data_IF_803453266902
#
_entry.id   IF_803453266902
#
_cell.length_a   1.000
_cell.length_b   1.000
_cell.length_c   1.000
_cell.angle_alpha   90.00
_cell.angle_beta   90.00
_cell.angle_gamma   90.00
#
_symmetry.space_group_name_H-M   'P 1'
#
loop_
_entity.id
_entity.type
_entity.pdbx_description
1 polymer ?
#
# COMPACT_ATOMS: atom_id res chain seq x y z
N UNK A 1 70.71 26.52 26.86
CA UNK A 1 69.41 25.98 27.28
C UNK A 1 68.05 26.04 26.10
N UNK A 2 68.58 25.30 25.18
CA UNK A 2 67.57 25.83 24.02
C UNK A 2 67.59 24.53 22.72
N UNK A 3 68.34 23.43 22.31
CA UNK A 3 68.68 22.36 21.94
C UNK A 3 67.65 20.96 22.19
N UNK A 4 67.62 20.62 23.53
CA UNK A 4 66.56 19.83 23.66
C UNK A 4 64.90 20.06 23.60
N UNK A 5 64.87 21.16 23.92
CA UNK A 5 63.33 21.87 23.78
C UNK A 5 62.39 21.70 22.48
N UNK A 6 63.20 22.32 21.54
CA UNK A 6 62.89 22.22 20.05
C UNK A 6 63.09 21.01 19.44
N UNK A 7 63.98 19.79 20.27
CA UNK A 7 63.68 18.21 19.54
C UNK A 7 61.73 17.73 20.09
N UNK A 8 62.08 17.84 21.73
CA UNK A 8 60.50 17.76 22.20
C UNK A 8 59.08 18.16 21.64
N UNK A 9 59.13 19.24 21.23
CA UNK A 9 58.29 20.29 20.65
C UNK A 9 57.90 20.00 18.71
N UNK A 10 59.25 19.18 18.35
CA UNK A 10 59.17 18.36 16.76
C UNK A 10 58.35 16.88 16.96
N UNK A 11 58.95 16.23 18.11
CA UNK A 11 58.41 14.66 18.50
C UNK A 11 56.60 15.22 18.69
N UNK A 12 56.47 16.05 19.37
CA UNK A 12 54.72 16.27 20.20
C UNK A 12 54.49 16.31 18.34
N UNK A 13 54.79 17.35 17.94
CA UNK A 13 53.84 17.94 16.54
C UNK A 13 53.74 16.64 15.52
N UNK A 14 54.86 15.88 15.25
CA UNK A 14 54.72 14.88 14.82
C UNK A 14 53.80 13.43 15.01
N UNK A 15 53.67 13.17 16.61
CA UNK A 15 52.84 12.32 17.17
C UNK A 15 51.54 12.93 16.73
N UNK A 16 51.20 14.22 16.95
CA UNK A 16 49.89 14.95 16.86
C UNK A 16 49.73 14.64 15.40
N UNK A 17 50.47 14.79 14.33
CA UNK A 17 49.92 14.56 13.08
C UNK A 17 49.54 13.19 12.46
N UNK A 18 50.35 12.11 13.40
CA UNK A 18 50.16 10.81 13.01
C UNK A 18 48.94 10.34 13.63
N UNK A 19 48.59 10.99 14.61
CA UNK A 19 47.21 10.30 15.03
C UNK A 19 45.96 11.25 14.17
N UNK A 20 46.31 12.48 14.20
CA UNK A 20 45.19 13.10 13.26
C UNK A 20 44.91 12.11 11.95
N UNK A 21 45.94 11.44 11.22
CA UNK A 21 46.02 10.78 9.82
C UNK A 21 45.34 9.61 9.99
N UNK A 22 45.63 8.62 11.23
CA UNK A 22 44.81 7.79 11.74
C UNK A 22 43.14 7.49 11.91
N UNK A 23 42.65 9.02 12.66
CA UNK A 23 41.81 9.16 12.47
C UNK A 23 40.91 9.93 11.36
N UNK A 24 41.08 10.34 10.68
CA UNK A 24 40.78 10.52 9.07
C UNK A 24 40.49 9.67 8.42
N UNK A 25 41.75 8.45 8.20
CA UNK A 25 42.15 6.96 7.75
C UNK A 25 40.34 6.00 8.08
N UNK A 26 40.44 6.39 9.89
CA UNK A 26 39.07 5.63 10.22
C UNK A 26 38.00 6.24 9.98
N UNK A 27 37.60 7.54 10.00
CA UNK A 27 36.70 8.00 9.24
C UNK A 27 36.20 7.60 7.63
N UNK A 28 37.11 7.45 6.87
CA UNK A 28 36.84 7.25 5.49
C UNK A 28 36.38 5.39 5.62
N UNK A 29 37.25 4.56 6.55
CA UNK A 29 37.12 3.47 6.56
C UNK A 29 34.92 2.96 7.15
N UNK A 30 34.81 4.19 7.67
CA UNK A 30 33.51 3.71 8.68
C UNK A 30 32.54 4.70 7.22
N UNK A 31 32.61 5.54 6.79
CA UNK A 31 32.04 5.75 5.37
C UNK A 31 31.92 4.56 4.37
N UNK A 32 32.86 4.25 3.78
CA UNK A 32 32.60 3.16 3.19
C UNK A 32 31.90 2.12 3.71
N UNK A 33 32.25 1.14 5.10
CA UNK A 33 31.29 0.25 6.22
C UNK A 33 29.94 0.40 5.70
N UNK A 34 29.46 2.28 6.12
CA UNK A 34 28.08 2.15 6.19
C UNK A 34 27.62 2.12 4.76
N UNK A 35 28.29 3.06 3.89
CA UNK A 35 27.40 2.40 2.23
C UNK A 35 27.41 1.11 1.83
N UNK A 36 28.77 0.29 2.14
CA UNK A 36 28.70 -0.90 1.85
C UNK A 36 27.32 -2.28 2.57
N UNK A 37 26.77 -1.42 3.50
CA UNK A 37 25.80 -2.22 4.37
C UNK A 37 24.44 -1.85 3.50
N UNK A 38 24.39 -0.74 3.12
CA UNK A 38 23.00 -0.88 2.75
C UNK A 38 22.63 -1.25 1.35
N UNK A 39 23.56 -2.12 0.83
CA UNK A 39 23.38 -2.95 -0.70
C UNK A 39 23.02 -4.34 -0.61
N UNK A 40 22.47 -5.06 0.59
CA UNK A 40 21.81 -6.26 0.70
C UNK A 40 20.61 -6.53 -0.76
N UNK A 41 21.28 -6.50 -1.52
CA UNK A 41 19.72 -7.17 -2.27
C UNK A 41 19.28 -8.47 -2.34
N UNK A 42 18.04 -8.12 -1.96
CA UNK A 42 16.51 -9.23 -1.23
C UNK A 42 16.32 -9.50 -2.81
N UNK A 43 15.59 -11.18 -3.11
CA UNK A 43 15.11 -11.66 -3.94
C UNK A 43 14.05 -12.36 -4.18
N UNK A 44 12.80 -12.16 -4.89
CA UNK A 44 11.57 -12.75 -4.54
C UNK A 44 11.82 -13.69 -5.42
N UNK A 45 10.96 -15.29 -5.58
CA UNK A 45 11.05 -16.58 -6.20
C UNK A 45 9.47 -16.26 -6.77
N UNK A 46 8.88 -16.14 -7.84
CA UNK A 46 7.55 -15.86 -7.61
C UNK A 46 6.95 -17.14 -8.27
N UNK A 47 5.69 -17.61 -7.79
CA UNK A 47 5.47 -18.76 -8.00
C UNK A 47 5.66 -20.03 -9.67
N UNK A 48 5.85 -18.82 -10.64
CA UNK A 48 6.46 -18.71 -11.96
C UNK A 48 7.73 -19.50 -12.20
N UNK A 49 8.55 -19.39 -10.74
CA UNK A 49 10.03 -19.18 -10.69
C UNK A 49 11.01 -18.09 -11.71
N UNK A 50 10.61 -17.06 -11.53
CA UNK A 50 10.97 -16.14 -11.98
C UNK A 50 11.44 -15.58 -10.69
N UNK A 51 12.88 -15.05 -10.86
CA UNK A 51 14.14 -14.48 -9.89
C UNK A 51 13.45 -13.44 -10.26
N UNK A 52 13.25 -12.42 -9.15
CA UNK A 52 12.91 -10.94 -9.22
C UNK A 52 13.50 -10.56 -8.22
N UNK A 53 14.94 -9.08 -8.66
CA UNK A 53 15.74 -8.31 -7.52
C UNK A 53 14.68 -7.48 -6.93
N UNK A 54 14.44 -7.37 -5.96
CA UNK A 54 13.84 -6.34 -4.96
C UNK A 54 14.68 -5.25 -4.62
N UNK A 55 14.68 -3.85 -5.49
CA UNK A 55 15.41 -2.52 -5.31
C UNK A 55 15.00 -1.84 -4.19
N UNK A 56 15.67 -1.44 -3.17
CA UNK A 56 15.13 -1.07 -1.97
C UNK A 56 14.93 0.69 -3.26
N UNK A 57 13.49 0.96 -3.16
CA UNK A 57 13.82 2.60 -3.33
C UNK A 57 13.75 3.45 -2.06
N UNK A 58 14.14 4.67 -2.42
CA UNK A 58 14.38 5.34 -0.67
C UNK A 58 13.32 6.07 -1.05
N UNK A 59 12.03 6.16 -2.24
CA UNK A 59 10.50 6.56 -1.75
C UNK A 59 9.85 5.40 -0.92
N UNK A 60 9.09 5.61 -0.22
CA UNK A 60 7.80 4.89 0.39
C UNK A 60 7.19 3.60 -1.43
N UNK A 61 7.37 2.59 -1.31
CA UNK A 61 7.37 1.72 -2.01
C UNK A 61 6.40 2.15 -2.98
N UNK A 62 6.49 2.84 -4.12
CA UNK A 62 5.94 2.87 -5.47
C UNK A 62 5.25 1.37 -5.39
N UNK A 63 3.83 1.54 -4.81
CA UNK A 63 3.11 0.55 -5.25
C UNK A 63 3.05 -0.20 -6.03
N UNK A 64 3.50 -1.33 -6.73
CA UNK A 64 3.51 -2.06 -8.17
C UNK A 64 2.46 -2.12 -8.13
N UNK A 65 1.91 -2.27 -9.63
CA UNK A 65 0.98 -2.66 -9.91
C UNK A 65 0.04 -3.68 -9.24
N UNK A 66 0.67 -4.76 -8.88
CA UNK A 66 0.19 -5.83 -8.14
C UNK A 66 -0.39 -5.32 -6.63
N UNK A 67 0.21 -4.44 -6.11
CA UNK A 67 -0.07 -4.29 -4.55
C UNK A 67 -1.56 -3.28 -4.71
N UNK A 68 -2.07 -2.25 -5.60
CA UNK A 68 -2.80 -1.55 -5.97
C UNK A 68 -3.75 -2.28 -6.09
N UNK A 69 -4.07 -3.30 -7.43
CA UNK A 69 -4.94 -4.79 -7.66
C UNK A 69 -4.97 -5.30 -6.90
N UNK A 70 -4.60 -6.00 -6.05
CA UNK A 70 -4.63 -7.02 -4.70
C UNK A 70 -5.31 -6.17 -3.70
N UNK A 71 -5.19 -4.59 -3.45
CA UNK A 71 -5.61 -3.61 -2.13
C UNK A 71 -7.17 -3.98 -3.41
N UNK A 72 -7.55 -3.53 -4.06
CA UNK A 72 -8.55 -2.99 -4.95
C UNK A 72 -9.45 -4.51 -4.78
N UNK A 73 -9.18 -5.74 -5.14
CA UNK A 73 -9.83 -7.34 -4.31
C UNK A 73 -10.16 -7.06 -3.51
N UNK A 74 -9.57 -6.83 -2.04
CA UNK A 74 -9.81 -6.98 -1.03
C UNK A 74 -10.83 -6.37 -0.53
N UNK A 75 -10.45 -4.95 -0.60
CA UNK A 75 -12.02 -3.59 -1.04
C UNK A 75 -13.45 -4.30 -1.42
N UNK A 76 -13.16 -4.65 -2.49
CA UNK A 76 -13.97 -5.28 -3.07
C UNK A 76 -14.97 -6.23 -2.68
N UNK A 77 -14.15 -7.50 -1.97
CA UNK A 77 -14.65 -8.64 -1.23
C UNK A 77 -14.85 -8.59 -0.10
N UNK A 78 -14.97 -7.48 0.58
CA UNK A 78 -15.20 -6.55 1.85
C UNK A 78 -16.43 -5.92 1.60
N UNK A 79 -16.41 -5.43 0.75
CA UNK A 79 -17.61 -4.52 0.63
C UNK A 79 -19.02 -5.11 -0.20
N UNK A 80 -18.41 -6.05 -1.09
CA UNK A 80 -19.63 -6.95 -1.51
C UNK A 80 -19.86 -8.58 -1.61
N UNK A 81 -19.26 -8.69 -0.09
CA UNK A 81 -19.20 -9.74 -0.14
C UNK A 81 -20.24 -9.60 2.17
N UNK A 82 -21.28 -10.50 2.04
CA UNK A 82 -22.10 -9.27 3.57
C UNK A 82 -23.34 -10.68 3.75
N UNK A 83 -23.84 -10.89 5.36
CA UNK A 83 -24.65 -11.43 5.66
C UNK A 83 -25.49 -10.46 6.13
N UNK A 84 -27.18 -10.31 5.77
CA UNK A 84 -28.05 -9.29 6.47
C UNK A 84 -27.83 -9.50 7.97
N UNK A 85 -27.29 -10.50 8.72
CA UNK A 85 -27.26 -10.23 10.18
C UNK A 85 -25.85 -9.40 10.30
N UNK A 86 -24.75 -9.09 9.70
CA UNK A 86 -23.50 -8.51 10.17
C UNK A 86 -23.57 -7.09 8.87
N UNK A 87 -23.92 -7.19 7.87
CA UNK A 87 -23.87 -5.93 6.82
C UNK A 87 -23.51 -4.47 7.85
N UNK A 88 -24.55 -4.02 9.00
CA UNK A 88 -23.65 -3.44 9.22
C UNK A 88 -22.29 -3.30 9.65
N UNK A 89 -22.05 -4.01 10.55
CA UNK A 89 -20.70 -3.98 11.20
C UNK A 89 -19.93 -4.16 10.05
N UNK A 90 -19.62 -5.22 9.16
CA UNK A 90 -18.96 -5.26 8.24
C UNK A 90 -18.75 -4.52 7.37
N UNK A 91 -19.81 -3.60 7.03
CA UNK A 91 -19.71 -2.42 6.12
C UNK A 91 -18.77 -1.05 6.75
N UNK A 92 -19.49 -0.78 7.96
CA UNK A 92 -19.01 0.28 8.89
C UNK A 92 -17.24 0.15 9.39
N UNK A 93 -16.56 -0.90 9.40
CA UNK A 93 -15.56 -1.61 9.42
C UNK A 93 -15.19 -1.78 8.11
N UNK A 94 -15.19 -1.79 7.09
CA UNK A 94 -14.64 -1.49 5.77
C UNK A 94 -14.44 -0.14 5.10
N UNK A 95 -15.33 0.73 5.60
CA UNK A 95 -15.32 2.11 5.48
C UNK A 95 -14.27 2.84 6.47
N UNK A 96 -14.08 2.10 7.59
CA UNK A 96 -13.04 2.58 8.61
C UNK A 96 -10.96 2.34 7.97
N UNK A 97 -11.15 0.79 7.72
CA UNK A 97 -9.72 0.28 7.45
C UNK A 97 -9.64 0.85 5.67
N UNK A 98 -10.71 1.14 4.82
CA UNK A 98 -10.40 0.81 3.35
C UNK A 98 -10.82 2.43 2.79
N UNK A 99 -11.32 3.44 3.15
CA UNK A 99 -12.02 4.81 2.44
C UNK A 99 -11.49 5.64 3.29
N UNK A 100 -11.10 6.68 2.35
CA UNK A 100 -10.20 8.00 2.91
C UNK A 100 -11.50 8.71 3.63
N UNK A 101 -11.56 9.84 4.19
CA UNK A 101 -12.75 10.61 4.74
C UNK A 101 -13.63 11.33 3.55
N UNK A 102 -13.05 11.59 2.32
CA UNK A 102 -14.06 12.11 1.49
C UNK A 102 -14.40 10.61 0.59
N UNK A 103 -14.25 9.49 0.47
CA UNK A 103 -14.42 8.57 -0.68
C UNK A 103 -15.75 7.92 0.69
N UNK A 104 -15.58 7.63 1.71
CA UNK A 104 -16.82 7.64 2.60
C UNK A 104 -17.71 8.60 2.67
N UNK A 105 -17.86 9.80 2.29
CA UNK A 105 -18.66 10.54 2.56
C UNK A 105 -19.43 10.11 1.18
N UNK A 106 -18.90 10.02 -0.26
CA UNK A 106 -19.53 9.84 -1.22
C UNK A 106 -19.98 8.70 -1.42
N UNK A 107 -20.12 7.77 -0.57
CA UNK A 107 -20.97 6.13 -0.69
C UNK A 107 -21.50 6.34 0.19
N UNK A 108 -21.22 6.76 1.72
CA UNK A 108 -22.56 6.89 2.64
C UNK A 108 -23.71 6.67 2.79
N UNK A 109 -24.32 7.85 1.31
CA UNK A 109 -25.54 8.21 1.74
C UNK A 109 -26.07 6.87 0.90
N UNK A 110 -25.71 6.03 -0.44
CA UNK A 110 -25.97 4.88 -0.80
C UNK A 110 -25.67 3.83 -0.13
N UNK A 111 -25.13 3.66 0.67
CA UNK A 111 -24.75 2.63 0.90
C UNK A 111 -26.01 2.22 1.91
N UNK A 112 -26.51 3.24 2.87
CA UNK A 112 -27.43 3.36 3.95
C UNK A 112 -28.45 2.63 3.54
N UNK A 113 -29.36 3.20 2.22
CA UNK A 113 -30.38 2.70 1.65
C UNK A 113 -30.10 1.11 1.18
N UNK A 114 -28.68 0.39 0.84
CA UNK A 114 -28.84 -0.51 0.41
C UNK A 114 -28.73 -1.39 1.62
N UNK A 115 -28.02 -1.29 2.62
CA UNK A 115 -28.25 -1.74 3.92
C UNK A 115 -29.50 -2.26 4.48
N UNK A 116 -30.59 -1.15 4.38
CA UNK A 116 -31.78 -1.48 4.80
C UNK A 116 -32.58 -2.44 4.04
N UNK A 117 -32.53 -2.62 2.47
CA UNK A 117 -33.19 -3.55 1.68
C UNK A 117 -32.40 -4.86 2.17
N UNK A 118 -31.02 -4.91 2.19
CA UNK A 118 -30.02 -6.23 2.58
C UNK A 118 -31.02 -6.78 3.52
N UNK A 119 -31.08 -5.82 4.72
CA UNK A 119 -31.49 -6.56 6.08
C UNK A 119 -33.70 -6.74 6.13
N UNK A 120 -33.48 -6.09 5.25
CA UNK A 120 -35.16 -6.22 5.85
C UNK A 120 -35.53 -7.80 4.93
N UNK A 121 -34.96 -7.68 3.48
CA UNK A 121 -35.21 -9.18 2.70
C UNK A 121 -34.35 -10.59 3.12
N UNK A 122 -33.58 -9.97 4.21
CA UNK A 122 -32.51 -11.51 4.34
C UNK A 122 -31.48 -11.89 3.40
N UNK A 123 -30.74 -10.65 2.62
CA UNK A 123 -30.25 -10.94 1.46
C UNK A 123 -28.77 -11.04 1.87
N UNK A 124 -28.28 -12.51 1.26
CA UNK A 124 -26.81 -12.85 1.59
C UNK A 124 -26.08 -12.45 0.18
N UNK A 125 -25.30 -11.70 0.22
CA UNK A 125 -24.22 -11.53 -1.13
C UNK A 125 -23.01 -12.37 -1.24
N UNK A 126 -22.60 -12.86 -2.14
CA UNK A 126 -21.06 -12.95 -2.25
C UNK A 126 -20.89 -13.15 -3.66
N UNK A 127 -19.43 -12.99 -4.27
CA UNK A 127 -19.03 -12.66 -5.16
C UNK A 127 -18.03 -13.34 -5.73
N UNK A 128 -17.55 -13.48 -6.88
CA UNK A 128 -16.27 -14.24 -7.98
C UNK A 128 -16.18 -12.97 -8.67
N UNK A 129 -14.88 -13.25 -8.64
CA UNK A 129 -13.92 -12.31 -9.58
C UNK A 129 -14.07 -12.62 -11.12
N UNK A 130 -14.02 -12.04 -12.20
CA UNK A 130 -13.98 -12.53 -13.35
C UNK A 130 -12.91 -12.55 -14.39
N UNK A 131 -11.90 -11.65 -13.74
CA UNK A 131 -10.74 -11.25 -14.51
C UNK A 131 -10.25 -10.36 -13.66
N UNK A 132 -9.11 -10.52 -13.69
CA UNK A 132 -7.50 -10.14 -12.42
C UNK A 132 -7.87 -8.27 -12.35
N UNK A 133 -7.56 -7.36 -11.76
CA UNK A 133 -8.21 -6.23 -11.66
C UNK A 133 -6.63 -5.28 -12.17
N UNK A 134 -7.19 -4.48 -13.08
CA UNK A 134 -6.62 -3.75 -13.66
C UNK A 134 -6.63 -1.73 -13.73
N UNK A 135 -5.20 -1.68 -13.22
CA UNK A 135 -4.83 -0.30 -13.37
C UNK A 135 -5.09 0.13 -14.73
N UNK A 136 -6.51 0.61 -15.03
CA UNK A 136 -7.18 1.19 -16.73
C UNK A 136 -6.14 2.91 -16.78
N UNK A 137 -5.89 3.44 -15.62
CA UNK A 137 -5.32 5.32 -15.57
C UNK A 137 -4.83 5.36 -14.33
N UNK A 138 -3.80 6.06 -14.93
CA UNK A 138 -3.57 7.06 -13.31
C UNK A 138 -2.83 7.86 -13.75
N UNK A 139 -2.85 9.22 -12.64
CA UNK A 139 -2.39 10.44 -12.53
C UNK A 139 -1.95 10.42 -11.40
N UNK A 140 -0.82 11.88 -11.13
CA UNK A 140 0.10 12.34 -10.22
C UNK A 140 -0.39 13.91 -9.92
N UNK A 141 -1.26 13.79 -8.79
CA UNK A 141 -1.51 15.23 -8.02
C UNK A 141 -1.02 15.93 -6.64
N UNK A 142 -1.00 16.88 -6.50
CA UNK A 142 -0.55 17.48 -5.25
C UNK A 142 -0.49 17.25 -3.97
N UNK A 143 -1.03 16.11 -4.03
CA UNK A 143 -1.56 15.34 -3.00
C UNK A 143 -0.64 13.74 -2.94
N UNK A 144 -0.39 13.82 -4.15
CA UNK A 144 0.41 12.31 -4.16
C UNK A 144 0.20 11.47 -5.62
N UNK A 145 -0.32 10.06 -5.82
CA UNK A 145 -0.71 9.35 -7.08
C UNK A 145 -2.55 8.81 -6.61
N UNK A 146 -3.03 9.03 -7.73
CA UNK A 146 -3.92 8.35 -7.78
C UNK A 146 -4.32 7.50 -8.83
N UNK A 147 -5.10 6.56 -8.48
CA UNK A 147 -4.94 4.70 -9.35
C UNK A 147 -6.49 4.42 -9.53
N UNK A 148 -6.93 4.88 -11.04
CA UNK A 148 -8.26 3.54 -11.53
C UNK A 148 -8.05 2.62 -12.01
N UNK A 149 -8.42 1.47 -10.58
CA UNK A 149 -8.72 0.26 -11.31
C UNK A 149 -10.05 -0.28 -11.27
N UNK A 150 -10.07 -0.83 -12.56
CA UNK A 150 -11.46 -1.96 -12.83
C UNK A 150 -11.15 -3.17 -12.64
N UNK A 151 -12.27 -3.91 -12.20
CA UNK A 151 -12.33 -5.17 -11.59
C UNK A 151 -13.85 -5.53 -12.38
N UNK A 152 -13.88 -6.92 -12.32
CA UNK A 152 -15.57 -7.55 -13.25
C UNK A 152 -15.61 -8.41 -12.16
N UNK A 153 -16.62 -8.36 -11.91
CA UNK A 153 -17.48 -9.91 -11.01
C UNK A 153 -18.29 -10.33 -11.30
N UNK A 154 -18.84 -11.61 -10.74
CA UNK A 154 -19.74 -11.71 -10.42
C UNK A 154 -21.05 -11.52 -9.07
N UNK A 155 -21.65 -11.00 -8.90
CA UNK A 155 -22.32 -11.45 -7.96
C UNK A 155 -23.79 -11.68 -7.81
N UNK A 156 -23.75 -12.55 -6.55
CA UNK A 156 -24.64 -13.86 -6.67
C UNK A 156 -25.19 -12.66 -5.08
N UNK A 157 -26.71 -12.66 -4.79
CA UNK A 157 -27.40 -12.86 -4.45
C UNK A 157 -28.53 -13.71 -4.01
N UNK A 158 -28.26 -13.96 -2.80
CA UNK A 158 -29.40 -15.71 -2.04
C UNK A 158 -30.24 -14.53 -1.41
N UNK A 159 -31.55 -15.05 -1.07
CA UNK A 159 -32.77 -15.00 -0.26
C UNK A 159 -33.02 -16.49 -0.03
N UNK A 160 -34.35 -16.63 0.84
CA UNK A 160 -34.83 -18.11 1.50
C UNK A 160 -34.99 -19.07 0.13
N UNK A 161 -35.62 -18.21 -1.13
CA UNK A 161 -36.14 -18.54 -2.09
C UNK A 161 -36.15 -18.37 -3.58
N UNK A 162 -34.48 -17.53 -3.40
CA UNK A 162 -34.64 -17.11 -4.75
C UNK A 162 -32.54 -16.93 -4.51
N UNK A 163 -32.12 -17.36 -5.83
CA UNK A 163 -30.20 -16.82 -6.33
C UNK A 163 -30.93 -15.91 -7.79
N UNK A 164 -29.99 -14.92 -7.22
CA UNK A 164 -30.30 -13.81 -8.51
C UNK A 164 -28.27 -13.81 -8.64
N UNK A 165 -28.27 -13.55 -10.01
CA UNK A 165 -26.70 -13.20 -10.21
C UNK A 165 -26.66 -12.42 -11.46
N UNK A 166 -25.78 -11.15 -11.43
CA UNK A 166 -25.52 -9.84 -12.02
C UNK A 166 -24.04 -9.76 -11.86
N UNK A 167 -23.71 -9.85 -12.77
CA UNK A 167 -22.45 -9.27 -13.59
C UNK A 167 -22.25 -7.85 -13.99
N UNK A 168 -20.91 -6.89 -13.02
CA UNK A 168 -20.26 -5.86 -13.11
C UNK A 168 -19.54 -5.66 -12.78
N UNK A 169 -18.84 -4.50 -13.58
CA UNK A 169 -17.51 -3.65 -13.40
C UNK A 169 -17.79 -2.81 -12.35
N UNK A 170 -16.69 -3.15 -11.37
CA UNK A 170 -16.36 -1.82 -10.38
C UNK A 170 -15.56 -0.87 -10.62
N UNK A 171 -15.74 0.25 -10.63
CA UNK A 171 -14.46 1.48 -11.21
C UNK A 171 -14.37 1.67 -9.70
N UNK A 172 -12.48 1.66 -9.27
CA UNK A 172 -12.05 2.11 -7.63
C UNK A 172 -10.96 3.39 -8.41
N UNK A 173 -11.30 4.69 -7.32
CA UNK A 173 -10.27 5.26 -7.34
C UNK A 173 -9.48 5.37 -5.89
N UNK A 174 -8.27 4.70 -5.89
CA UNK A 174 -7.23 4.60 -4.91
C UNK A 174 -6.30 5.60 -4.98
N UNK A 175 -5.90 6.50 -3.52
CA UNK A 175 -5.19 7.26 -3.33
C UNK A 175 -4.28 6.74 -2.28
N UNK A 176 -3.16 7.36 -2.10
CA UNK A 176 -1.66 7.31 -0.68
C UNK A 176 -3.06 7.96 0.23
N UNK A 177 -3.18 6.86 1.07
CA UNK A 177 -3.59 7.47 2.68
C UNK A 177 -2.54 7.65 3.55
N UNK A 178 -2.09 8.71 4.18
CA UNK A 178 -0.91 8.67 5.66
C UNK A 178 -1.04 7.47 6.28
N UNK A 179 -0.36 6.23 6.63
CA UNK A 179 -0.03 5.45 7.22
C UNK A 179 -0.71 5.01 8.52
N UNK A 180 -0.88 5.98 9.31
CA UNK A 180 -2.09 6.20 10.64
C UNK A 180 -3.38 5.81 10.58
N UNK A 181 -3.95 6.35 9.34
CA UNK A 181 -4.95 6.20 9.20
C UNK A 181 -5.68 4.91 8.21
N UNK A 182 -4.79 4.01 7.75
CA UNK A 182 -4.75 2.95 7.04
C UNK A 182 -3.24 2.35 7.14
N UNK A 183 -2.98 0.87 7.78
CA UNK A 183 -1.63 0.12 7.63
C UNK A 183 -0.93 -0.30 6.33
N UNK A 184 -2.21 0.09 5.13
CA UNK A 184 -1.93 -0.81 4.29
C UNK A 184 -1.28 0.63 3.38
N UNK A 185 -1.79 1.45 3.73
CA UNK A 185 -0.92 2.90 3.35
C UNK A 185 -1.75 3.91 2.07
N UNK A 186 -2.82 3.33 1.64
CA UNK A 186 -3.51 3.05 0.45
C UNK A 186 -5.26 3.63 1.17
N UNK A 187 -5.64 4.30 0.37
CA UNK A 187 -7.59 4.72 0.36
C UNK A 187 -8.01 4.58 -0.56
N UNK A 188 -9.50 4.41 -0.44
CA UNK A 188 -10.17 4.67 -1.51
C UNK A 188 -11.08 5.88 -1.70
N UNK A 189 -11.20 6.19 -2.49
CA UNK A 189 -11.60 8.05 -2.62
C UNK A 189 -12.46 7.94 -3.45
N UNK A 190 -13.16 6.95 -4.54
CA UNK A 190 -14.06 6.44 -4.93
C UNK A 190 -14.46 5.29 -5.47
N UNK A 191 -15.90 4.43 -5.34
CA UNK A 191 -15.87 2.67 -5.84
C UNK A 191 -17.19 2.79 -6.29
N UNK A 192 -17.47 2.42 -7.99
CA UNK A 192 -18.57 2.71 -8.61
C UNK A 192 -18.89 1.55 -9.09
N UNK A 193 -20.18 1.13 -9.45
CA UNK A 193 -20.35 -0.54 -9.79
C UNK A 193 -21.45 -0.26 -10.52
N UNK A 194 -21.16 -0.90 -11.84
CA UNK A 194 -21.72 -0.62 -13.26
C UNK A 194 -21.97 -2.16 -13.50
N UNK A 195 -23.40 -2.40 -14.00
CA UNK A 195 -23.84 -3.63 -14.52
C UNK A 195 -23.24 -3.97 -15.89
N UNK A 196 -23.11 -5.23 -16.39
CA UNK A 196 -22.43 -5.57 -17.48
C UNK A 196 -23.82 -6.15 -18.54
N UNK A 197 -24.29 -5.18 -19.24
CA UNK A 197 -24.73 -5.53 -20.25
C UNK A 197 -24.70 -7.06 -21.20
#
# INVERSE_FOLDING_TARGET
>A
MGRKDKLTSKKILLSTAITMLISIIGIVIAIILIEKRNNVQYYLVTPQKNVVAIKTYNDPVIYGDMIIESFAKVVTRRMLTYDYGNVFLNLEKSFQDYFTPSGFENISQNALKQIKYIHQNKILSSITFLDEPKIVWWEANTDGYIWIVQLKILMTAYNVDTQRQAAYVITMAITKSPGMLNPDGLGVTGFYMSPII
#
